data_IF_188382131146
#
_entry.id   IF_188382131146
#
_cell.length_a   1.000
_cell.length_b   1.000
_cell.length_c   1.000
_cell.angle_alpha   90.00
_cell.angle_beta   90.00
_cell.angle_gamma   90.00
#
_symmetry.space_group_name_H-M   'P 1'
#
loop_
_entity.id
_entity.type
_entity.pdbx_description
1 polymer ?
#
# COMPACT_ATOMS: atom_id res chain seq x y z
N UNK A 1 23.59 0.27 14.59
CA UNK A 1 22.30 0.45 15.25
C UNK A 1 21.65 0.20 14.25
N UNK A 2 19.78 -0.68 13.96
CA UNK A 2 19.24 -0.96 13.53
C UNK A 2 18.21 0.42 13.12
N UNK A 3 17.77 0.30 12.01
CA UNK A 3 16.95 1.56 11.13
C UNK A 3 16.39 1.30 12.32
N UNK A 4 15.67 2.76 12.55
CA UNK A 4 13.99 3.34 13.05
C UNK A 4 13.51 4.24 12.54
N UNK A 5 12.17 3.61 11.98
CA UNK A 5 11.50 4.91 10.98
C UNK A 5 10.57 5.52 12.11
N UNK A 6 11.01 7.11 12.38
CA UNK A 6 9.84 7.79 13.76
C UNK A 6 8.48 7.96 13.43
N UNK A 7 8.14 7.58 11.61
CA UNK A 7 6.21 7.64 11.79
C UNK A 7 5.93 6.09 11.50
N UNK A 8 6.51 5.39 11.83
CA UNK A 8 5.84 3.99 11.92
C UNK A 8 5.00 3.81 12.66
N UNK A 9 4.35 4.19 13.87
CA UNK A 9 3.25 4.26 14.57
C UNK A 9 2.00 5.22 13.41
N UNK A 10 2.07 6.25 12.58
CA UNK A 10 1.54 6.78 11.68
C UNK A 10 1.11 5.98 10.89
N UNK A 11 2.39 5.42 10.41
CA UNK A 11 1.90 4.46 8.85
C UNK A 11 1.29 3.14 9.36
N UNK A 12 1.47 2.59 10.76
CA UNK A 12 0.18 1.46 10.71
C UNK A 12 -1.03 2.09 11.41
N UNK A 13 -1.17 3.15 11.87
CA UNK A 13 -2.56 4.01 12.27
C UNK A 13 -3.20 4.16 10.55
N UNK A 14 -2.15 4.73 10.03
CA UNK A 14 -3.19 4.87 8.26
C UNK A 14 -3.34 3.61 7.66
N UNK A 15 -2.50 2.77 7.64
CA UNK A 15 -2.65 1.07 7.05
C UNK A 15 -4.19 0.31 7.45
N UNK A 16 -4.18 0.91 8.89
CA UNK A 16 -5.52 0.37 9.77
C UNK A 16 -6.75 1.16 8.85
N UNK A 17 -6.62 2.63 8.80
CA UNK A 17 -7.58 3.20 8.56
C UNK A 17 -7.83 2.79 6.59
N UNK A 18 -7.26 2.75 6.20
CA UNK A 18 -6.75 2.00 4.85
C UNK A 18 -8.19 0.47 4.61
N UNK A 19 -7.19 -0.35 5.78
CA UNK A 19 -8.31 -1.36 6.06
C UNK A 19 -9.63 -1.30 6.26
N UNK A 20 -10.32 -0.62 7.50
CA UNK A 20 -11.37 -0.74 7.63
C UNK A 20 -11.99 0.58 6.25
N UNK A 21 -11.61 1.14 5.61
CA UNK A 21 -12.35 2.00 4.08
C UNK A 21 -12.93 0.97 3.37
N UNK A 22 -11.19 -0.18 3.13
CA UNK A 22 -11.63 -1.11 2.36
C UNK A 22 -12.78 -2.39 2.36
N UNK A 23 -12.84 -2.32 3.49
CA UNK A 23 -14.19 -3.24 4.23
C UNK A 23 -15.30 -2.37 3.81
N UNK A 24 -15.46 -1.07 3.87
CA UNK A 24 -16.82 -0.39 4.00
C UNK A 24 -16.59 -0.37 2.31
N UNK A 25 -15.99 -0.33 1.32
CA UNK A 25 -15.97 -0.76 -0.09
C UNK A 25 -16.67 -1.60 -0.15
N UNK A 26 -16.23 -3.33 0.45
CA UNK A 26 -16.86 -4.41 -0.24
C UNK A 26 -18.44 -4.61 0.17
N UNK A 27 -18.70 -3.96 1.62
CA UNK A 27 -20.13 -4.00 1.82
C UNK A 27 -21.03 -2.87 1.33
N UNK A 28 -20.60 -2.12 0.70
CA UNK A 28 -21.18 -1.17 -0.15
C UNK A 28 -21.50 -1.79 -1.71
N UNK A 29 -20.10 -2.89 -1.92
CA UNK A 29 -20.59 -3.74 -3.12
C UNK A 29 -21.39 -4.95 -3.16
N UNK A 30 -21.94 -5.33 -1.82
CA UNK A 30 -22.58 -6.36 -1.42
C UNK A 30 -23.78 -6.27 -1.48
N UNK A 31 -24.08 -4.48 -1.04
CA UNK A 31 -25.32 -3.68 -0.79
C UNK A 31 -25.77 -4.04 -3.18
N UNK A 32 -25.00 -3.32 -3.79
CA UNK A 32 -25.31 -3.42 -4.76
C UNK A 32 -25.67 -4.46 -5.48
N UNK A 33 -25.16 -5.77 -5.42
CA UNK A 33 -24.81 -7.12 -5.71
C UNK A 33 -26.69 -7.47 -5.19
N UNK A 34 -26.90 -7.05 -3.90
CA UNK A 34 -27.93 -7.55 -3.39
C UNK A 34 -29.16 -6.94 -4.00
N UNK A 35 -29.20 -6.13 -4.08
CA UNK A 35 -30.52 -5.06 -5.25
C UNK A 35 -30.63 -5.45 -6.45
N UNK A 36 -29.16 -5.92 -7.15
CA UNK A 36 -28.86 -6.58 -8.35
C UNK A 36 -29.79 -7.88 -8.78
N UNK A 37 -29.35 -8.43 -7.29
CA UNK A 37 -30.13 -10.17 -7.11
C UNK A 37 -31.86 -10.02 -6.93
N UNK A 38 -32.75 -8.60 -6.59
CA UNK A 38 -34.01 -8.20 -6.12
C UNK A 38 -34.26 -8.03 -7.61
N UNK A 39 -33.66 -7.29 -8.34
CA UNK A 39 -34.38 -6.81 -9.46
C UNK A 39 -34.28 -8.30 -10.15
N UNK A 40 -33.22 -9.12 -10.36
CA UNK A 40 -33.42 -9.98 -11.23
C UNK A 40 -34.80 -11.62 -10.89
N UNK A 41 -34.77 -11.16 -9.67
CA UNK A 41 -35.80 -11.93 -9.09
C UNK A 41 -37.08 -11.66 -9.75
N UNK A 42 -37.14 -10.35 -9.79
CA UNK A 42 -38.48 -9.58 -9.40
C UNK A 42 -38.91 -9.46 -11.34
N UNK A 43 -37.81 -9.46 -11.96
CA UNK A 43 -38.17 -9.48 -13.52
C UNK A 43 -38.67 -11.29 -14.11
N UNK A 44 -38.08 -12.04 -13.23
CA UNK A 44 -37.82 -13.67 -13.58
C UNK A 44 -39.41 -13.92 -12.73
N UNK A 45 -40.32 -13.15 -12.08
CA UNK A 45 -41.34 -13.43 -11.50
C UNK A 45 -42.87 -12.59 -12.30
N UNK A 46 -42.29 -11.83 -12.54
CA UNK A 46 -42.90 -10.64 -13.80
C UNK A 46 -43.23 -11.31 -15.15
N UNK A 47 -42.08 -12.29 -15.51
CA UNK A 47 -42.19 -13.14 -16.78
C UNK A 47 -42.64 -14.42 -16.76
N UNK A 48 -42.58 -14.97 -15.34
CA UNK A 48 -43.59 -16.26 -15.30
C UNK A 48 -44.77 -15.82 -14.78
N UNK A 49 -45.30 -14.85 -14.39
CA UNK A 49 -46.94 -14.27 -14.62
C UNK A 49 -47.12 -13.86 -15.88
N UNK A 50 -46.61 -13.55 -16.56
CA UNK A 50 -47.15 -12.92 -17.59
C UNK A 50 -47.33 -14.50 -19.01
N UNK A 51 -46.54 -15.48 -18.46
CA UNK A 51 -46.90 -16.96 -19.34
C UNK A 51 -47.87 -17.47 -18.74
N UNK A 52 -47.95 -17.23 -17.29
CA UNK A 52 -49.38 -17.96 -16.27
C UNK A 52 -50.44 -17.18 -17.27
N UNK A 53 -50.69 -16.01 -16.93
CA UNK A 53 -51.55 -15.33 -17.78
C UNK A 53 -52.19 -15.64 -19.01
N UNK A 54 -51.46 -16.03 -19.58
CA UNK A 54 -51.53 -16.97 -21.34
C UNK A 54 -52.40 -17.69 -21.52
N UNK A 55 -52.14 -18.48 -20.05
CA UNK A 55 -53.13 -19.91 -20.23
C UNK A 55 -54.12 -19.97 -19.04
N UNK A 56 -53.83 -18.85 -18.03
CA UNK A 56 -55.46 -18.53 -17.35
C UNK A 56 -56.78 -17.98 -17.29
N UNK A 57 -57.40 -18.92 -16.97
CA UNK A 57 -59.04 -18.18 -16.78
C UNK A 57 -58.61 -16.72 -17.25
N UNK A 58 -59.79 -16.31 -18.20
CA UNK A 58 -60.31 -14.88 -18.59
C UNK A 58 -60.65 -13.96 -17.42
N UNK A 59 -61.44 -14.77 -16.50
CA UNK A 59 -62.10 -14.22 -14.96
C UNK A 59 -60.52 -13.69 -14.00
N UNK A 60 -59.38 -14.33 -14.14
CA UNK A 60 -58.16 -13.95 -13.58
C UNK A 60 -56.97 -13.11 -14.10
N UNK A 61 -57.61 -12.75 -15.25
CA UNK A 61 -56.65 -11.63 -16.08
C UNK A 61 -56.81 -10.30 -15.44
N UNK A 62 -57.65 -9.76 -14.72
CA UNK A 62 -57.46 -8.73 -14.31
C UNK A 62 -56.57 -8.26 -12.55
N UNK A 63 -56.38 -9.69 -11.71
CA UNK A 63 -55.86 -9.98 -10.72
C UNK A 63 -54.19 -10.15 -11.18
N UNK A 64 -54.07 -10.86 -12.71
CA UNK A 64 -52.54 -11.23 -13.26
C UNK A 64 -52.10 -9.49 -13.19
N UNK A 65 -52.75 -8.74 -13.89
CA UNK A 65 -52.54 -7.61 -14.25
C UNK A 65 -52.27 -6.41 -13.48
N UNK A 66 -53.16 -6.31 -12.31
CA UNK A 66 -52.59 -6.19 -10.79
C UNK A 66 -51.64 -6.07 -10.63
N UNK A 67 -51.54 -7.33 -10.42
CA UNK A 67 -49.98 -7.89 -9.64
C UNK A 67 -48.55 -7.59 -10.78
N UNK A 68 -48.71 -8.06 -11.78
CA UNK A 68 -47.69 -7.48 -12.76
C UNK A 68 -47.26 -6.27 -12.60
N UNK A 69 -48.28 -5.08 -12.86
CA UNK A 69 -47.99 -3.56 -12.40
C UNK A 69 -47.62 -2.95 -10.98
N UNK A 70 -48.28 -3.94 -9.97
CA UNK A 70 -47.09 -3.63 -8.68
C UNK A 70 -45.49 -4.19 -8.60
N UNK A 71 -45.79 -5.31 -9.53
CA UNK A 71 -44.09 -5.78 -9.48
C UNK A 71 -43.21 -4.88 -10.78
N UNK A 72 -44.08 -4.14 -11.21
CA UNK A 72 -42.85 -3.05 -12.17
C UNK A 72 -42.60 -2.17 -11.32
N UNK A 73 -43.96 -1.39 -10.57
CA UNK A 73 -43.51 -0.30 -9.46
C UNK A 73 -42.52 -0.90 -8.65
N UNK A 74 -42.11 -2.06 -7.88
CA UNK A 74 -41.20 -2.35 -7.24
C UNK A 74 -40.20 -2.57 -8.08
N UNK A 75 -39.46 -3.00 -9.17
CA UNK A 75 -38.61 -3.10 -10.30
C UNK A 75 -38.51 -1.46 -10.35
N UNK A 76 -39.04 -0.55 -10.61
CA UNK A 76 -38.50 0.90 -10.70
C UNK A 76 -37.97 1.28 -8.92
N UNK A 77 -38.72 1.41 -7.83
CA UNK A 77 -38.54 1.63 -6.84
C UNK A 77 -36.73 0.66 -6.52
N UNK A 78 -36.49 -0.53 -6.80
CA UNK A 78 -35.43 -0.99 -7.07
C UNK A 78 -34.10 -0.76 -7.67
N UNK A 79 -34.62 0.06 -8.99
CA UNK A 79 -33.84 0.47 -10.06
C UNK A 79 -32.67 2.02 -8.94
N UNK A 80 -34.02 2.90 -8.52
CA UNK A 80 -33.35 3.40 -8.13
C UNK A 80 -33.03 3.59 -6.96
N UNK A 81 -33.27 3.06 -5.75
CA UNK A 81 -32.03 2.02 -4.79
C UNK A 81 -30.93 1.52 -5.27
N UNK A 82 -30.53 1.33 -6.34
CA UNK A 82 -29.77 0.35 -7.15
C UNK A 82 -28.56 1.53 -7.37
N UNK A 83 -29.36 2.82 -7.75
CA UNK A 83 -28.57 4.12 -8.28
C UNK A 83 -27.95 4.84 -7.27
N UNK A 84 -28.58 4.69 -6.07
CA UNK A 84 -28.26 5.58 -4.28
C UNK A 84 -27.13 4.34 -4.00
N UNK A 85 -27.19 3.60 -4.37
CA UNK A 85 -26.28 2.37 -3.85
C UNK A 85 -24.67 2.23 -4.68
N UNK A 86 -24.81 2.75 -5.82
CA UNK A 86 -23.76 2.66 -6.72
C UNK A 86 -23.36 4.32 -6.62
N UNK A 87 -23.99 5.20 -6.38
CA UNK A 87 -23.42 6.34 -6.03
C UNK A 87 -22.43 6.47 -4.48
N UNK A 88 -23.44 5.91 -3.67
CA UNK A 88 -22.30 5.17 -2.42
C UNK A 88 -20.62 4.55 -2.53
N UNK A 89 -21.16 3.57 -3.03
CA UNK A 89 -20.14 2.74 -3.46
C UNK A 89 -18.65 3.67 -4.41
N UNK A 90 -19.09 4.31 -5.26
CA UNK A 90 -18.31 5.46 -5.85
C UNK A 90 -17.66 6.22 -4.63
N UNK A 91 -18.26 7.09 -4.25
CA UNK A 91 -17.74 7.53 -2.78
C UNK A 91 -16.93 6.81 -1.80
N UNK A 92 -17.15 5.78 -1.32
CA UNK A 92 -16.67 4.92 -0.80
C UNK A 92 -15.30 4.27 -1.24
N UNK A 93 -14.95 4.22 -2.82
CA UNK A 93 -13.97 4.20 -3.48
C UNK A 93 -13.07 5.43 -3.63
N UNK A 94 -13.97 6.40 -3.68
CA UNK A 94 -12.86 7.54 -3.68
C UNK A 94 -11.99 7.92 -2.73
N UNK A 95 -12.88 7.45 -1.10
CA UNK A 95 -12.45 7.91 0.02
C UNK A 95 -10.88 6.68 0.14
N UNK A 96 -11.32 5.22 -0.39
CA UNK A 96 -10.40 4.39 -0.77
C UNK A 96 -8.61 5.07 -1.20
N UNK A 97 -9.24 5.46 -2.52
CA UNK A 97 -8.06 5.93 -2.88
C UNK A 97 -7.40 7.65 -2.54
N UNK A 98 -7.79 7.73 -1.68
CA UNK A 98 -7.31 8.92 -1.00
C UNK A 98 -6.37 7.99 0.23
N UNK A 99 -7.14 7.39 1.22
CA UNK A 99 -6.17 6.15 1.99
C UNK A 99 -5.26 5.67 1.94
N UNK A 100 -5.33 5.16 0.29
CA UNK A 100 -4.14 4.30 -0.26
C UNK A 100 -2.52 5.16 -0.32
N UNK A 101 -3.09 6.53 -1.02
CA UNK A 101 -2.41 7.92 -1.73
C UNK A 101 -1.68 7.89 -0.16
N UNK A 102 -2.29 8.03 0.97
CA UNK A 102 -1.90 8.52 2.04
C UNK A 102 -0.62 7.61 2.63
N UNK A 103 -1.07 6.60 2.65
CA UNK A 103 -0.19 5.22 2.87
C UNK A 103 1.09 5.50 2.07
N UNK A 104 0.99 4.92 0.57
CA UNK A 104 1.88 5.44 -0.34
C UNK A 104 2.90 6.36 -0.02
N UNK A 105 2.15 7.68 0.59
CA UNK A 105 3.28 8.81 0.84
C UNK A 105 4.28 8.13 1.97
N UNK A 106 3.86 7.42 2.60
CA UNK A 106 4.77 7.26 4.63
C UNK A 106 5.73 6.50 3.83
N UNK A 107 4.81 5.20 2.99
CA UNK A 107 6.13 4.12 2.61
C UNK A 107 7.20 4.66 1.69
N UNK A 108 6.86 5.63 0.95
CA UNK A 108 8.09 6.31 -0.07
C UNK A 108 9.02 6.82 1.04
N UNK A 109 8.18 7.81 1.98
CA UNK A 109 9.10 8.53 2.83
C UNK A 109 10.15 7.78 3.82
N UNK A 110 9.61 6.49 4.07
CA UNK A 110 9.76 5.36 5.12
C UNK A 110 10.83 4.79 4.14
N UNK A 111 10.90 4.55 2.86
CA UNK A 111 11.75 4.08 1.92
C UNK A 111 13.61 4.92 1.00
N UNK A 112 12.81 6.21 1.55
CA UNK A 112 14.12 7.11 1.33
C UNK A 112 15.02 7.04 2.48
N UNK A 113 14.33 7.41 4.00
CA UNK A 113 15.07 8.05 5.02
C UNK A 113 15.50 6.65 5.30
N UNK A 114 15.36 5.60 4.79
CA UNK A 114 16.29 4.09 4.94
C UNK A 114 17.38 4.04 3.94
N UNK A 115 17.20 4.41 3.11
CA UNK A 115 18.48 4.83 1.57
C UNK A 115 19.00 5.83 2.13
N UNK A 116 18.54 6.81 3.07
CA UNK A 116 19.52 7.52 3.64
C UNK A 116 20.45 7.25 4.89
N UNK A 117 19.43 6.70 5.71
CA UNK A 117 20.58 5.87 6.52
C UNK A 117 21.89 4.67 6.22
N UNK A 118 21.11 4.10 4.99
CA UNK A 118 22.44 2.99 4.33
C UNK A 118 23.39 3.88 4.35
N UNK A 119 23.41 5.10 3.24
CA UNK A 119 24.46 5.58 2.69
C UNK A 119 24.99 6.40 3.67
N UNK A 120 24.43 7.06 5.08
CA UNK A 120 25.40 7.37 5.98
C UNK A 120 25.92 5.87 6.84
N UNK A 121 25.73 5.53 6.62
CA UNK A 121 26.77 4.13 7.21
C UNK A 121 27.51 3.70 6.57
N UNK A 122 27.50 3.46 5.44
CA UNK A 122 28.48 3.52 4.40
C UNK A 122 29.77 4.12 4.64
N UNK A 123 29.22 5.90 4.38
CA UNK A 123 30.00 6.85 4.60
C UNK A 123 30.74 6.93 6.20
N UNK A 124 30.43 6.56 7.48
CA UNK A 124 30.65 6.29 8.62
C UNK A 124 32.19 5.12 8.22
N UNK A 125 31.58 4.24 7.78
CA UNK A 125 32.26 2.93 7.71
C UNK A 125 33.66 3.34 6.90
N UNK A 126 33.47 3.79 5.57
CA UNK A 126 34.45 4.68 4.31
C UNK A 126 35.49 5.11 5.49
N UNK A 127 34.65 6.35 6.09
CA UNK A 127 35.64 6.80 7.16
C UNK A 127 36.72 6.39 8.17
N UNK A 128 36.15 5.58 8.69
CA UNK A 128 36.59 4.63 9.63
C UNK A 128 37.81 3.91 8.97
N UNK A 129 37.53 3.14 7.94
CA UNK A 129 38.38 2.60 7.05
C UNK A 129 39.29 3.45 6.76
N UNK A 130 39.29 4.81 5.95
CA UNK A 130 40.14 5.66 5.94
C UNK A 130 41.11 6.35 7.35
N UNK A 131 40.52 6.36 7.90
CA UNK A 131 41.75 6.57 9.21
C UNK A 131 42.62 5.65 9.64
N UNK A 132 41.53 4.54 9.70
CA UNK A 132 42.68 3.39 9.87
C UNK A 132 43.92 2.71 9.13
N UNK A 133 43.74 3.01 7.55
CA UNK A 133 43.96 3.00 6.92
C UNK A 133 45.25 4.00 7.16
N UNK A 134 45.29 5.66 7.17
CA UNK A 134 46.01 6.66 7.43
C UNK A 134 47.14 6.42 8.85
N UNK A 135 46.33 5.75 9.84
CA UNK A 135 47.05 5.55 10.93
C UNK A 135 48.24 4.45 10.52
N UNK A 136 47.97 3.56 10.04
CA UNK A 136 48.53 2.28 9.57
C UNK A 136 50.07 3.36 8.36
N UNK A 137 49.48 4.14 7.32
CA UNK A 137 50.84 4.57 6.64
C UNK A 137 51.87 5.30 7.45
N UNK A 138 50.81 5.84 8.24
CA UNK A 138 52.28 6.93 9.80
C UNK A 138 52.96 5.86 10.32
N UNK A 139 52.52 4.94 10.69
CA UNK A 139 53.20 4.03 11.35
C UNK A 139 54.45 3.64 10.65
N UNK A 140 54.06 2.73 9.38
CA UNK A 140 55.04 2.20 8.46
C UNK A 140 56.14 3.39 8.32
N UNK A 141 55.85 4.89 7.87
CA UNK A 141 56.73 5.71 7.42
C UNK A 141 57.51 6.44 8.05
N UNK A 142 56.95 6.23 9.60
CA UNK A 142 57.81 6.58 11.05
C UNK A 142 59.10 5.13 11.16
N UNK A 143 58.70 4.10 10.72
CA UNK A 143 59.23 2.60 10.83
C UNK A 143 60.32 2.79 10.11
N UNK A 144 60.23 3.00 8.84
CA UNK A 144 61.12 3.44 7.77
C UNK A 144 62.29 4.55 7.79
N UNK A 145 61.60 5.47 8.65
CA UNK A 145 63.13 6.39 9.07
C UNK A 145 63.37 6.02 10.05
N UNK A 146 63.46 5.45 11.01
CA UNK A 146 63.94 4.90 12.02
C UNK A 146 65.01 3.88 11.69
N UNK A 147 64.34 3.04 10.55
CA UNK A 147 65.52 1.94 9.85
C UNK A 147 66.67 2.84 8.89
N UNK A 148 66.17 3.69 8.08
CA UNK A 148 66.78 4.93 7.65
C UNK A 148 68.08 5.16 8.67
N UNK A 149 68.01 5.92 9.56
CA UNK A 149 68.88 6.68 10.44
C UNK A 149 69.44 5.63 11.07
N UNK A 150 68.93 4.41 11.47
CA UNK A 150 69.78 3.43 12.29
C UNK A 150 70.93 2.79 11.06
N UNK A 151 70.92 2.55 9.97
CA UNK A 151 71.49 2.42 8.48
C UNK A 151 72.84 3.39 8.28
N UNK A 152 71.95 4.79 8.28
CA UNK A 152 72.94 5.93 8.19
C UNK A 152 74.29 5.87 9.39
N UNK A 153 73.71 5.55 10.51
CA UNK A 153 74.93 5.66 11.53
C UNK A 153 75.22 4.76 11.81
N UNK A 154 75.39 3.10 11.62
CA UNK A 154 75.91 2.38 11.41
C UNK A 154 76.69 2.53 10.25
N UNK A 155 76.81 2.97 8.86
CA UNK A 155 77.66 3.07 8.24
C UNK A 155 78.32 4.43 8.58
N UNK A 156 77.96 5.23 8.80
CA UNK A 156 79.13 6.76 9.88
C UNK A 156 80.06 5.66 10.62
N UNK A 157 79.76 4.89 11.43
CA UNK A 157 80.23 4.42 12.34
C UNK A 157 81.44 3.68 12.14
N UNK A 158 81.62 2.73 10.77
CA UNK A 158 82.34 1.74 9.84
C UNK A 158 83.11 2.41 9.32
N UNK A 159 83.08 4.28 8.57
CA UNK A 159 83.71 4.91 7.88
C UNK A 159 84.81 5.57 9.12
N UNK A 160 84.71 5.33 10.51
CA UNK A 160 85.50 6.32 11.13
C UNK A 160 86.37 5.11 11.57
N UNK A 161 86.38 3.83 11.33
CA UNK A 161 87.24 2.98 11.83
C UNK A 161 87.93 2.22 10.69
N UNK A 162 88.66 3.15 9.70
CA UNK A 162 89.25 2.45 8.81
C UNK A 162 90.04 3.89 8.63
#
# INVERSE_FOLDING_TARGET
MPFRYRMQKILEIRIRKKELQLQAVIKAQEEVDRIELLIIKNLEQIKDLTLQMRTADPMMYEQYDMFIKHLWKEDEKLKNQKQEAVIALEKEKDLLRIREQEVNVLEKHKEHKREDYLQEEKARELRELNEIGSQKFFIRSRDQKEELELEELQNADNSNNN
#
